data_IF_669896903896
#
_entry.id   IF_669896903896
#
_cell.length_a   1.000
_cell.length_b   1.000
_cell.length_c   1.000
_cell.angle_alpha   90.00
_cell.angle_beta   90.00
_cell.angle_gamma   90.00
#
_symmetry.space_group_name_H-M   'P 1'
#
loop_
_entity.id
_entity.type
_entity.pdbx_description
1 polymer ?
#
# COMPACT_ATOMS: atom_id res chain seq x y z
N UNK A 1 3.34 -26.96 1.85
CA UNK A 1 4.39 -26.28 1.10
C UNK A 1 5.67 -26.91 0.65
N UNK A 2 5.55 -27.88 0.41
CA UNK A 2 6.52 -28.81 -0.22
C UNK A 2 7.22 -28.89 -1.78
N UNK A 3 5.73 -27.73 -2.51
CA UNK A 3 6.05 -27.91 -4.22
C UNK A 3 6.93 -26.21 -4.23
N UNK A 4 6.69 -25.29 -3.27
CA UNK A 4 7.31 -23.40 -3.16
C UNK A 4 8.53 -23.81 -4.32
N UNK A 5 9.00 -22.95 -4.77
CA UNK A 5 9.32 -22.83 -5.80
C UNK A 5 10.31 -21.08 -6.01
N UNK A 6 10.41 -20.65 -5.08
CA UNK A 6 10.20 -19.00 -5.13
C UNK A 6 11.93 -18.67 -5.26
N UNK A 7 12.72 -19.84 -5.51
CA UNK A 7 14.02 -18.73 -5.99
C UNK A 7 14.42 -19.27 -7.62
N UNK A 8 12.97 -19.58 -8.40
CA UNK A 8 13.03 -19.95 -9.58
C UNK A 8 11.77 -18.43 -10.68
N UNK A 9 11.61 -18.07 -9.59
CA UNK A 9 10.26 -16.95 -9.71
C UNK A 9 10.91 -15.75 -9.89
N UNK A 10 10.92 -14.98 -10.57
CA UNK A 10 11.19 -13.55 -10.97
C UNK A 10 9.94 -12.41 -10.35
N UNK A 11 9.81 -12.29 -9.30
CA UNK A 11 8.54 -11.28 -8.10
C UNK A 11 8.75 -9.81 -9.29
N UNK A 12 7.31 -9.23 -9.50
CA UNK A 12 7.10 -8.03 -10.45
C UNK A 12 7.30 -7.32 -9.26
N UNK A 13 6.71 -7.41 -8.26
CA UNK A 13 6.58 -6.46 -7.28
C UNK A 13 8.07 -6.00 -6.84
N UNK A 14 9.04 -7.15 -6.45
CA UNK A 14 10.37 -6.86 -6.23
C UNK A 14 10.81 -5.75 -7.38
N UNK A 15 10.62 -6.30 -8.56
CA UNK A 15 11.46 -5.32 -9.70
C UNK A 15 10.68 -4.04 -9.88
N UNK A 16 9.51 -3.92 -9.62
CA UNK A 16 8.89 -3.00 -9.28
C UNK A 16 9.44 -1.73 -8.19
N UNK A 17 9.63 -2.09 -7.24
CA UNK A 17 10.58 -1.58 -6.23
C UNK A 17 12.16 -1.28 -6.31
N UNK A 18 12.41 -2.16 -7.10
CA UNK A 18 14.18 -1.93 -7.77
C UNK A 18 14.09 -0.62 -8.40
N UNK A 19 12.99 -0.36 -9.82
CA UNK A 19 12.73 0.53 -10.16
C UNK A 19 12.23 2.23 -9.45
N UNK A 20 11.65 1.67 -8.47
CA UNK A 20 10.95 2.74 -7.40
C UNK A 20 12.82 3.54 -6.82
N UNK A 21 13.12 2.64 -6.50
CA UNK A 21 14.49 3.19 -5.62
C UNK A 21 15.77 3.66 -6.68
N UNK A 22 15.75 3.48 -7.85
CA UNK A 22 16.15 4.12 -8.61
C UNK A 22 16.03 5.87 -8.89
N UNK A 23 14.64 5.47 -8.84
CA UNK A 23 13.95 7.13 -8.89
C UNK A 23 14.45 7.62 -7.37
N UNK A 24 14.38 6.76 -6.60
CA UNK A 24 14.69 7.67 -4.96
C UNK A 24 16.47 8.05 -5.19
N UNK A 25 17.06 7.39 -5.27
CA UNK A 25 18.53 7.65 -5.60
C UNK A 25 18.34 8.83 -6.47
N UNK A 26 18.20 8.84 -7.55
CA UNK A 26 18.29 10.06 -9.11
C UNK A 26 18.01 11.24 -8.48
N UNK A 27 16.56 11.08 -7.42
CA UNK A 27 16.49 12.39 -6.88
C UNK A 27 17.02 12.92 -5.64
N UNK A 28 17.60 12.20 -4.97
CA UNK A 28 18.39 12.28 -3.99
C UNK A 28 20.03 12.68 -4.20
N UNK A 29 20.09 11.95 -5.59
CA UNK A 29 21.56 12.84 -6.08
C UNK A 29 21.34 14.06 -6.79
N UNK A 30 20.45 14.51 -7.34
CA UNK A 30 19.91 15.51 -7.46
C UNK A 30 20.13 17.14 -6.29
N UNK A 31 19.10 16.65 -5.45
CA UNK A 31 19.21 17.54 -4.75
C UNK A 31 20.78 17.74 -3.53
N UNK A 32 21.57 16.29 -3.74
CA UNK A 32 22.84 16.80 -3.42
C UNK A 32 24.07 17.89 -4.32
N UNK A 33 23.15 18.56 -5.81
CA UNK A 33 24.25 18.80 -6.89
C UNK A 33 24.32 18.00 -7.60
N UNK A 34 24.93 16.14 -7.76
CA UNK A 34 25.32 15.58 -8.34
C UNK A 34 24.38 15.05 -9.39
N UNK A 35 24.64 15.84 -10.65
CA UNK A 35 23.18 16.12 -11.65
C UNK A 35 24.38 15.06 -12.48
N UNK A 36 25.25 14.86 -13.09
CA UNK A 36 25.73 13.78 -13.39
C UNK A 36 25.44 12.41 -13.02
N UNK A 37 25.33 12.03 -11.93
CA UNK A 37 24.86 10.82 -10.89
C UNK A 37 23.29 10.47 -11.20
N UNK A 38 22.99 11.72 -10.96
CA UNK A 38 21.39 12.00 -11.51
C UNK A 38 20.87 11.56 -12.59
N UNK A 39 21.55 12.04 -13.99
CA UNK A 39 21.17 11.77 -15.05
C UNK A 39 21.74 10.14 -15.62
N UNK A 40 22.31 9.55 -14.87
CA UNK A 40 22.81 8.31 -15.24
C UNK A 40 21.96 7.27 -14.78
N UNK A 41 21.32 7.33 -13.76
CA UNK A 41 20.66 6.84 -12.99
C UNK A 41 19.33 6.39 -13.50
N UNK A 42 18.89 7.96 -14.30
CA UNK A 42 17.50 8.18 -15.19
C UNK A 42 17.73 7.22 -15.91
N UNK A 43 19.14 7.74 -16.83
CA UNK A 43 19.31 6.77 -17.87
C UNK A 43 19.07 4.95 -17.83
N UNK A 44 19.52 4.57 -16.36
CA UNK A 44 19.48 3.04 -16.03
C UNK A 44 18.17 2.81 -16.08
N UNK A 45 17.68 3.71 -15.23
CA UNK A 45 16.22 3.55 -14.66
C UNK A 45 15.21 3.36 -16.22
N UNK A 46 15.54 4.10 -16.82
CA UNK A 46 14.58 4.11 -18.82
C UNK A 46 14.35 3.06 -19.09
N UNK A 47 16.57 2.34 -19.41
CA UNK A 47 16.36 1.46 -19.97
C UNK A 47 15.70 -0.16 -18.87
N UNK A 48 15.64 0.36 -17.71
CA UNK A 48 15.15 -0.74 -16.55
C UNK A 48 13.61 -0.93 -16.97
N UNK A 49 13.00 0.20 -17.88
CA UNK A 49 11.49 -0.16 -17.93
C UNK A 49 10.80 -0.84 -19.33
N UNK A 50 11.99 -0.61 -19.81
CA UNK A 50 11.79 -1.08 -21.54
C UNK A 50 12.00 -2.18 -20.99
N UNK A 51 13.11 -2.91 -20.46
CA UNK A 51 13.07 -4.45 -19.90
C UNK A 51 12.12 -5.10 -19.27
N UNK A 52 11.38 -4.56 -17.94
CA UNK A 52 10.90 -4.63 -17.43
C UNK A 52 9.27 -4.68 -17.85
N UNK A 53 8.69 -4.11 -18.71
CA UNK A 53 7.67 -4.39 -19.70
C UNK A 53 7.96 -5.54 -20.36
N UNK A 54 9.28 -5.63 -21.38
CA UNK A 54 9.21 -6.69 -21.99
C UNK A 54 9.23 -8.26 -21.09
N UNK A 55 9.57 -8.10 -20.23
CA UNK A 55 9.86 -9.11 -19.23
C UNK A 55 8.59 -9.59 -18.23
N UNK A 56 7.77 -8.70 -18.20
CA UNK A 56 6.09 -9.04 -17.14
C UNK A 56 5.26 -8.83 -17.60
N UNK A 57 4.71 -7.75 -18.51
CA UNK A 57 4.02 -7.31 -19.16
C UNK A 57 3.25 -8.91 -20.12
N UNK A 58 2.38 -9.08 -19.88
CA UNK A 58 1.25 -9.67 -20.83
C UNK A 58 0.85 -8.90 -21.80
N UNK A 59 0.69 -9.04 -22.66
CA UNK A 59 -0.05 -8.32 -23.91
C UNK A 59 -1.93 -8.68 -23.82
N UNK A 60 -1.92 -10.04 -23.99
CA UNK A 60 -2.70 -10.78 -23.97
C UNK A 60 -3.86 -10.65 -22.61
N UNK A 61 -3.23 -10.94 -21.08
CA UNK A 61 -3.96 -10.88 -20.53
C UNK A 61 -4.08 -8.77 -20.06
N UNK A 62 -3.09 -8.46 -20.20
CA UNK A 62 -3.44 -7.01 -20.23
C UNK A 62 -3.02 -6.40 -18.88
N UNK A 63 -1.79 -7.18 -18.12
CA UNK A 63 -1.13 -6.87 -16.71
C UNK A 63 0.42 -7.58 -16.86
N UNK A 64 0.74 -6.87 -15.73
CA UNK A 64 2.25 -7.87 -15.19
C UNK A 64 2.32 -8.40 -14.39
N UNK A 65 3.19 -9.76 -14.65
CA UNK A 65 2.95 -11.19 -13.89
C UNK A 65 4.18 -11.41 -13.88
N UNK A 66 4.38 -12.43 -12.35
CA UNK A 66 5.68 -12.83 -12.18
C UNK A 66 6.11 -13.98 -13.30
N UNK A 67 7.53 -13.90 -13.54
CA UNK A 67 8.41 -15.12 -13.94
C UNK A 67 8.40 -16.38 -13.50
N UNK A 68 8.55 -17.54 -14.42
CA UNK A 68 9.98 -18.66 -14.04
C UNK A 68 10.57 -18.76 -15.13
N UNK A 69 11.43 -18.02 -13.83
CA UNK A 69 13.23 -18.07 -14.86
C UNK A 69 13.43 -19.30 -15.62
N UNK A 70 12.96 -20.53 -15.19
CA UNK A 70 13.39 -21.61 -15.50
C UNK A 70 12.95 -22.23 -17.10
N UNK A 71 11.25 -21.66 -17.11
CA UNK A 71 10.41 -21.82 -18.19
C UNK A 71 10.55 -20.81 -19.10
N UNK A 72 10.44 -19.59 -18.52
CA UNK A 72 10.09 -18.09 -18.94
C UNK A 72 8.58 -18.23 -19.06
N UNK A 73 8.26 -18.77 -18.59
CA UNK A 73 6.13 -18.39 -18.42
C UNK A 73 6.44 -17.97 -17.33
N UNK A 74 5.16 -16.97 -17.67
CA UNK A 74 4.08 -15.73 -16.58
C UNK A 74 3.29 -16.80 -15.69
N UNK A 75 3.28 -16.41 -14.62
CA UNK A 75 2.09 -16.90 -13.70
C UNK A 75 1.52 -16.07 -13.42
N UNK A 76 0.07 -16.23 -14.50
CA UNK A 76 -1.20 -15.34 -14.52
C UNK A 76 -1.98 -15.76 -13.70
N UNK A 77 -1.77 -16.71 -12.16
CA UNK A 77 -2.95 -16.81 -11.31
C UNK A 77 -3.20 -15.21 -10.74
N UNK A 78 -4.45 -15.39 -9.79
CA UNK A 78 -4.72 -14.10 -9.56
C UNK A 78 -3.78 -13.44 -8.01
N UNK A 79 -3.11 -12.72 -8.40
CA UNK A 79 -2.13 -11.79 -7.42
C UNK A 79 -2.14 -10.25 -7.69
N UNK A 80 -3.07 -9.71 -6.46
CA UNK A 80 -2.85 -8.20 -6.42
C UNK A 80 -1.43 -7.65 -6.70
N UNK A 81 -0.35 -8.26 -6.72
CA UNK A 81 1.05 -7.73 -7.27
C UNK A 81 1.04 -7.58 -8.75
N UNK A 82 0.19 -7.63 -9.64
CA UNK A 82 0.16 -7.85 -11.11
C UNK A 82 -0.12 -6.14 -11.38
N UNK A 83 -0.71 -5.28 -10.01
CA UNK A 83 -0.98 -3.94 -9.75
C UNK A 83 0.02 -3.22 -9.37
N UNK A 84 1.03 -3.55 -8.41
CA UNK A 84 2.30 -2.71 -7.95
C UNK A 84 3.32 -1.56 -8.34
N UNK A 85 3.36 -2.03 -10.11
CA UNK A 85 4.01 -1.53 -10.87
C UNK A 85 3.01 -0.09 -10.75
N UNK A 86 1.74 -0.04 -10.94
CA UNK A 86 0.83 1.31 -10.74
C UNK A 86 1.80 2.29 -9.33
N UNK A 87 1.53 1.62 -8.25
CA UNK A 87 1.91 2.46 -7.43
C UNK A 87 3.35 3.04 -7.41
N UNK A 88 4.47 2.44 -7.95
CA UNK A 88 6.05 2.69 -8.13
C UNK A 88 6.24 3.60 -9.27
N UNK A 89 4.92 3.24 -10.16
CA UNK A 89 5.43 4.35 -11.77
C UNK A 89 6.26 3.64 -12.28
N UNK A 90 6.17 2.48 -12.16
CA UNK A 90 7.50 1.34 -13.01
C UNK A 90 6.65 0.66 -14.49
N UNK A 91 6.40 1.72 -15.35
CA UNK A 91 5.88 1.76 -16.93
C UNK A 91 5.78 3.16 -17.70
N UNK A 92 5.59 3.00 -19.13
CA UNK A 92 5.69 4.41 -19.46
C UNK A 92 4.32 5.12 -19.82
N UNK A 93 4.54 5.87 -18.51
CA UNK A 93 3.34 6.84 -18.40
C UNK A 93 2.51 7.85 -19.32
N UNK A 94 3.15 7.65 -20.19
CA UNK A 94 2.51 8.11 -21.50
C UNK A 94 1.29 6.55 -22.30
N UNK A 95 1.84 6.14 -21.73
CA UNK A 95 0.80 4.46 -22.08
C UNK A 95 -0.85 4.18 -21.24
N UNK A 96 -1.47 5.46 -21.47
CA UNK A 96 -2.82 5.68 -20.73
C UNK A 96 -3.40 4.45 -20.73
N UNK A 97 -3.18 3.60 -22.08
CA UNK A 97 -4.16 2.14 -22.38
C UNK A 97 -3.60 0.94 -21.03
N UNK A 98 -2.14 1.25 -20.84
CA UNK A 98 -1.86 -0.14 -20.24
C UNK A 98 -2.72 -0.16 -18.96
N UNK A 99 -2.33 0.95 -18.22
CA UNK A 99 -2.91 1.29 -17.00
C UNK A 99 -4.72 0.69 -16.58
N UNK A 100 -5.46 1.17 -17.73
CA UNK A 100 -6.96 0.50 -18.01
C UNK A 100 -6.89 -0.65 -18.16
N UNK A 101 -5.57 -1.27 -18.70
CA UNK A 101 -5.60 -2.74 -19.05
C UNK A 101 -5.12 -3.42 -17.92
N UNK A 102 -5.04 -3.26 -17.07
CA UNK A 102 -4.17 -3.68 -15.46
C UNK A 102 -5.85 -3.69 -14.89
N UNK A 103 -6.68 -2.46 -15.11
CA UNK A 103 -7.60 -2.00 -14.49
C UNK A 103 -8.56 -3.22 -14.39
N UNK A 104 -8.70 -3.80 -15.61
CA UNK A 104 -9.74 -4.47 -16.20
C UNK A 104 -9.60 -6.02 -15.61
N UNK A 105 -7.89 -6.22 -16.24
CA UNK A 105 -7.13 -7.30 -15.57
C UNK A 105 -7.71 -7.71 -13.97
N UNK A 106 -7.40 -6.41 -13.00
CA UNK A 106 -7.64 -6.97 -11.87
C UNK A 106 -9.24 -7.14 -11.47
N UNK A 107 -10.19 -6.81 -12.26
CA UNK A 107 -11.67 -6.91 -12.68
C UNK A 107 -12.34 -8.00 -12.69
N UNK A 108 -11.13 -8.53 -13.99
CA UNK A 108 -11.89 -9.71 -14.50
C UNK A 108 -11.34 -11.13 -13.63
N UNK A 109 -10.41 -10.63 -13.29
CA UNK A 109 -9.97 -12.00 -12.28
C UNK A 109 -10.64 -11.93 -10.85
N UNK A 110 -11.18 -11.12 -10.92
CA UNK A 110 -11.80 -10.85 -9.46
C UNK A 110 -11.58 -10.30 -7.96
N UNK A 111 -10.40 -9.62 -8.23
CA UNK A 111 -9.66 -9.12 -7.33
C UNK A 111 -10.46 -8.20 -6.60
N UNK A 112 -11.23 -7.06 -6.95
CA UNK A 112 -11.79 -6.00 -6.81
C UNK A 112 -13.03 -6.55 -6.38
N UNK A 113 -13.81 -7.77 -6.15
CA UNK A 113 -14.86 -7.94 -5.66
C UNK A 113 -15.53 -8.36 -4.36
N UNK A 114 -14.90 -8.24 -3.53
CA UNK A 114 -14.72 -8.35 -2.24
C UNK A 114 -14.94 -7.23 -1.46
N UNK A 115 -15.94 -7.87 -0.25
CA UNK A 115 -16.56 -6.30 0.64
C UNK A 115 -15.13 -5.49 1.86
N UNK A 116 -14.14 -6.60 1.91
CA UNK A 116 -13.07 -6.40 2.94
C UNK A 116 -11.91 -5.58 2.47
N UNK A 117 -11.56 -5.24 1.21
CA UNK A 117 -10.78 -5.14 0.48
C UNK A 117 -10.34 -6.13 -0.69
N UNK A 118 -8.90 -6.11 -1.14
CA UNK A 118 -8.42 -7.03 -1.56
C UNK A 118 -7.62 -8.23 -1.29
N UNK A 119 -7.90 -9.64 -1.33
CA UNK A 119 -7.33 -10.44 -0.83
C UNK A 119 -5.92 -10.52 -1.31
N UNK A 120 -5.04 -11.42 -0.86
CA UNK A 120 -3.51 -11.56 -0.97
C UNK A 120 -3.18 -12.48 -1.96
N UNK A 121 -4.16 -13.19 -2.42
CA UNK A 121 -4.30 -13.99 -3.66
C UNK A 121 -6.13 -14.51 -4.02
N UNK A 122 -5.92 -15.28 -4.86
CA UNK A 122 -7.39 -16.18 -5.09
C UNK A 122 -7.30 -17.28 -5.24
N UNK A 123 -6.12 -17.82 -4.31
CA UNK A 123 -6.01 -19.35 -3.96
C UNK A 123 -6.43 -19.98 -2.76
N UNK A 124 -7.21 -20.93 -3.07
CA UNK A 124 -8.29 -21.27 -1.82
C UNK A 124 -7.61 -22.86 -1.60
N UNK A 125 -7.72 -22.70 -0.32
CA UNK A 125 -7.40 -24.21 0.35
C UNK A 125 -6.02 -24.80 0.74
N UNK A 126 -5.11 -23.54 0.57
CA UNK A 126 -3.71 -23.28 0.98
C UNK A 126 -3.15 -23.68 2.62
N UNK A 127 -4.51 -23.02 3.15
CA UNK A 127 -4.24 -22.26 4.50
C UNK A 127 -3.09 -21.44 4.43
N UNK A 128 -2.54 -20.58 3.64
CA UNK A 128 -1.42 -20.01 3.75
C UNK A 128 -1.77 -18.74 4.80
N UNK A 129 -0.79 -17.57 5.06
CA UNK A 129 -1.48 -16.29 5.06
C UNK A 129 -1.75 -15.48 4.09
N UNK A 130 -0.84 -15.61 3.03
CA UNK A 130 -1.11 -14.82 2.07
C UNK A 130 -1.14 -15.38 0.80
N UNK A 131 -2.63 -15.81 1.02
CA UNK A 131 -3.48 -16.34 0.30
C UNK A 131 -4.96 -16.33 0.78
N UNK A 132 -5.94 -16.17 -0.12
CA UNK A 132 -7.56 -16.06 0.26
C UNK A 132 -7.94 -17.18 1.54
N UNK A 133 -8.76 -16.57 2.46
CA UNK A 133 -9.37 -14.95 2.31
C UNK A 133 -8.70 -13.65 3.01
N UNK A 134 -7.68 -14.00 3.14
CA UNK A 134 -6.36 -12.54 4.07
C UNK A 134 -6.25 -11.63 2.99
N UNK A 135 -6.86 -10.48 3.56
CA UNK A 135 -6.18 -9.17 2.51
C UNK A 135 -4.77 -8.44 4.43
N UNK A 136 -3.91 -8.04 3.61
CA UNK A 136 -3.37 -7.39 3.88
C UNK A 136 -3.00 -5.49 3.66
N UNK A 137 -2.67 -4.74 4.78
CA UNK A 137 -2.61 -3.76 5.00
C UNK A 137 -1.94 -3.02 3.57
N UNK A 138 -0.24 -3.46 3.31
CA UNK A 138 0.62 -3.11 2.74
C UNK A 138 0.24 -3.17 1.16
N UNK A 139 -0.62 -4.45 0.37
CA UNK A 139 -0.83 -4.74 -0.89
C UNK A 139 -2.21 -3.66 -1.06
N UNK A 140 -3.23 -3.90 0.04
CA UNK A 140 -4.34 -2.78 -0.34
C UNK A 140 -3.69 -1.55 -0.56
N UNK A 141 -3.14 -1.01 0.58
CA UNK A 141 -2.50 0.39 0.00
C UNK A 141 -2.07 0.69 -1.05
N UNK A 142 -1.10 -0.33 -1.62
CA UNK A 142 -0.69 -0.64 -2.83
C UNK A 142 -1.25 -0.40 -4.04
N UNK A 143 -2.44 -0.86 -4.01
CA UNK A 143 -3.14 -1.02 -5.54
C UNK A 143 -4.06 0.54 -5.29
N UNK A 144 -4.53 1.05 -4.02
CA UNK A 144 -5.21 1.81 -3.44
C UNK A 144 -4.46 3.28 -4.28
N UNK A 145 -3.14 3.38 -3.83
CA UNK A 145 -2.59 4.66 -4.38
C UNK A 145 -2.23 4.40 -6.00
N UNK A 146 -1.92 3.41 -6.35
CA UNK A 146 -1.49 2.98 -7.98
C UNK A 146 -2.80 3.59 -9.07
N UNK A 147 -4.04 2.80 -8.31
CA UNK A 147 -5.20 3.49 -8.73
C UNK A 147 -5.36 4.84 -8.80
N UNK A 148 -5.10 5.34 -7.79
CA UNK A 148 -5.04 7.13 -7.21
C UNK A 148 -4.56 7.72 -7.84
N UNK A 149 -3.19 7.47 -8.17
CA UNK A 149 -2.25 8.75 -8.78
C UNK A 149 -2.83 8.65 -10.68
N UNK A 150 -2.82 7.53 -10.87
CA UNK A 150 -3.76 7.63 -12.37
C UNK A 150 -4.33 9.34 -12.59
N UNK A 151 -4.20 9.59 -13.43
CA UNK A 151 -5.00 10.75 -14.00
C UNK A 151 -6.62 10.45 -15.16
N UNK A 152 -6.71 9.41 -15.06
CA UNK A 152 -8.24 8.03 -15.16
C UNK A 152 -9.39 8.33 -14.00
N UNK A 153 -10.37 9.09 -14.15
CA UNK A 153 -11.07 9.49 -13.40
C UNK A 153 -11.61 7.77 -12.48
N UNK A 154 -12.07 6.89 -13.65
CA UNK A 154 -12.40 5.66 -13.32
C UNK A 154 -11.66 5.00 -12.10
N UNK A 155 -9.94 5.19 -12.85
CA UNK A 155 -9.32 4.63 -11.75
C UNK A 155 -9.02 5.13 -10.36
N UNK A 156 -9.25 6.13 -10.36
CA UNK A 156 -9.68 7.28 -9.02
C UNK A 156 -10.54 6.96 -8.54
N UNK A 157 -11.57 6.79 -9.28
CA UNK A 157 -13.20 5.99 -8.24
C UNK A 157 -12.82 4.86 -7.93
N UNK A 158 -12.24 4.00 -8.83
CA UNK A 158 -12.18 2.69 -8.46
C UNK A 158 -10.92 2.78 -6.60
N UNK A 159 -10.73 3.62 -6.65
CA UNK A 159 -9.31 3.47 -5.50
C UNK A 159 -10.10 4.07 -4.37
N UNK A 160 -11.27 4.95 -4.77
CA UNK A 160 -11.75 5.54 -3.36
C UNK A 160 -12.76 4.38 -3.10
N UNK A 161 -13.39 3.93 -3.95
CA UNK A 161 -13.94 2.41 -3.30
C UNK A 161 -13.61 1.65 -2.65
N UNK A 162 -12.26 1.05 -3.21
CA UNK A 162 -11.17 -0.13 -2.27
C UNK A 162 -11.12 0.78 -1.07
N UNK A 163 -10.34 1.76 -0.82
CA UNK A 163 -9.93 2.75 0.39
C UNK A 163 -11.26 2.66 1.26
N UNK A 164 -12.26 3.27 0.74
CA UNK A 164 -13.82 3.27 1.54
C UNK A 164 -13.47 1.58 2.51
N UNK A 165 -13.87 0.60 1.41
CA UNK A 165 -14.21 -0.84 1.55
C UNK A 165 -12.97 -1.25 2.65
N UNK A 166 -11.80 -0.91 2.55
CA UNK A 166 -10.57 -1.27 3.64
C UNK A 166 -10.94 -0.43 4.82
N UNK A 167 -10.97 1.05 4.95
CA UNK A 167 -10.98 1.87 6.14
C UNK A 167 -12.74 1.42 6.85
N UNK A 168 -13.66 1.05 6.03
CA UNK A 168 -15.17 0.32 6.73
C UNK A 168 -14.61 -1.13 8.03
N UNK A 169 -13.70 -1.39 6.72
CA UNK A 169 -13.49 -3.19 7.14
C UNK A 169 -12.54 -3.15 8.16
N UNK A 170 -11.97 -2.10 8.67
CA UNK A 170 -10.60 -2.02 9.96
C UNK A 170 -11.51 -1.47 11.05
N UNK A 171 -12.02 -0.23 10.41
CA UNK A 171 -13.27 0.05 11.54
C UNK A 171 -14.73 -0.62 12.36
N UNK A 172 -14.37 -1.76 11.64
CA UNK A 172 -15.90 -2.38 11.52
C UNK A 172 -15.23 -3.49 13.54
N UNK A 173 -13.86 -4.02 13.04
CA UNK A 173 -12.92 -4.96 13.84
C UNK A 173 -12.47 -4.03 14.73
N UNK A 174 -12.43 -2.78 14.82
CA UNK A 174 -12.13 -2.01 15.88
C UNK A 174 -13.15 -1.66 16.81
N UNK A 175 -14.32 -1.38 16.01
CA UNK A 175 -15.36 -1.51 17.11
C UNK A 175 -15.66 -2.52 17.82
N UNK A 176 -15.31 -3.50 17.32
CA UNK A 176 -15.31 -5.14 18.32
C UNK A 176 -14.58 -5.24 19.25
N UNK A 177 -13.40 -5.46 18.71
CA UNK A 177 -12.04 -5.98 19.08
C UNK A 177 -11.95 -4.96 20.06
N UNK A 178 -11.42 -4.00 19.86
CA UNK A 178 -10.78 -2.57 20.53
C UNK A 178 -9.00 -2.74 20.03
N UNK A 179 -9.37 -3.49 18.84
CA UNK A 179 -7.67 -4.06 18.16
C UNK A 179 -7.69 -3.64 16.97
N UNK A 180 -6.32 -2.99 16.04
CA UNK A 180 -5.71 -3.14 15.09
C UNK A 180 -4.71 -4.37 14.57
N UNK A 181 -5.55 -4.90 13.51
CA UNK A 181 -5.50 -6.72 13.76
C UNK A 181 -3.80 -6.86 12.05
N UNK A 182 -3.18 -7.75 12.32
CA UNK A 182 -2.04 -7.54 11.22
C UNK A 182 -2.75 -7.63 9.65
N UNK A 183 -3.64 -8.59 9.67
CA UNK A 183 -4.14 -8.71 8.52
C UNK A 183 -5.57 -9.34 8.90
N UNK A 184 -6.59 -9.01 7.80
CA UNK A 184 -8.31 -9.12 7.75
C UNK A 184 -8.53 -10.28 6.90
N UNK A 185 -10.11 -10.90 7.21
CA UNK A 185 -10.73 -11.38 6.36
C UNK A 185 -11.46 -10.67 5.58
N UNK A 186 -11.16 -10.14 4.03
CA UNK A 186 -12.13 -9.44 3.44
C UNK A 186 -13.05 -10.26 2.33
N UNK A 187 -13.37 -11.72 2.72
CA UNK A 187 -14.29 -12.26 1.59
C UNK A 187 -15.72 -11.89 1.50
N UNK A 188 -15.97 -11.82 2.74
CA UNK A 188 -17.40 -11.76 3.04
C UNK A 188 -17.96 -10.29 4.09
N UNK A 189 -19.18 -10.00 3.88
CA UNK A 189 -19.86 -8.75 4.55
C UNK A 189 -19.68 -9.11 6.26
N UNK A 190 -19.77 -10.27 6.70
CA UNK A 190 -19.74 -10.40 7.93
C UNK A 190 -17.77 -9.81 8.54
N UNK A 191 -17.82 -9.49 9.71
CA UNK A 191 -17.22 -9.07 10.25
C UNK A 191 -15.86 -9.99 11.07
N UNK A 192 -15.02 -10.78 10.85
CA UNK A 192 -14.01 -11.36 11.66
C UNK A 192 -12.61 -11.37 11.43
N UNK A 193 -11.59 -11.72 12.22
CA UNK A 193 -10.43 -11.44 12.43
C UNK A 193 -9.95 -12.73 11.24
N UNK A 194 -8.89 -12.35 10.64
CA UNK A 194 -8.11 -13.28 9.97
C UNK A 194 -7.89 -14.36 10.38
N UNK A 195 -7.42 -15.50 9.75
CA UNK A 195 -7.45 -16.65 10.53
C UNK A 195 -5.72 -17.30 9.36
N UNK A 196 -5.15 -18.72 9.83
CA UNK A 196 -4.34 -18.97 8.95
C UNK A 196 -3.04 -18.98 9.07
N UNK A 197 -2.34 -20.15 8.19
CA UNK A 197 -0.61 -19.92 8.03
C UNK A 197 -0.75 -20.35 9.69
N UNK A 198 1.08 -20.01 9.43
CA UNK A 198 1.97 -19.94 10.71
C UNK A 198 2.06 -20.23 12.08
N UNK A 199 1.18 -18.79 12.12
CA UNK A 199 0.96 -18.39 13.75
C UNK A 199 -0.54 -17.95 14.08
N UNK A 200 -0.93 -17.72 14.94
CA UNK A 200 -2.16 -16.50 15.35
C UNK A 200 -1.84 -15.34 14.89
N UNK A 201 -2.89 -14.56 14.47
CA UNK A 201 -3.03 -13.42 13.57
C UNK A 201 -2.62 -12.13 14.56
N UNK A 202 -1.36 -11.01 14.44
CA UNK A 202 -1.23 -10.24 15.45
C UNK A 202 -1.93 -9.01 15.74
N UNK A 203 -1.93 -8.15 16.35
CA UNK A 203 -2.97 -7.06 16.81
C UNK A 203 -1.50 -5.77 17.19
N UNK A 204 -2.41 -4.05 17.22
CA UNK A 204 -1.63 -2.86 17.49
C UNK A 204 -0.35 -2.71 16.08
N UNK A 205 -1.11 -3.75 14.96
CA UNK A 205 0.13 -3.80 13.49
C UNK A 205 0.57 -2.46 13.35
N UNK A 206 1.92 -1.90 13.20
CA UNK A 206 2.57 -0.58 12.44
C UNK A 206 1.54 -0.14 11.07
N UNK A 207 1.63 -1.28 9.51
CA UNK A 207 1.58 -1.02 8.24
C UNK A 207 -0.06 -0.45 8.87
N UNK A 208 -0.90 -1.72 9.26
CA UNK A 208 -2.43 -1.66 9.35
C UNK A 208 -2.76 -0.22 10.21
N UNK A 209 -2.29 0.20 10.94
CA UNK A 209 -2.10 2.05 11.71
C UNK A 209 -1.69 3.03 10.64
N UNK A 210 -0.76 2.72 9.97
CA UNK A 210 -0.55 3.43 8.96
C UNK A 210 -1.09 3.80 7.55
N UNK A 211 -1.60 2.64 7.03
CA UNK A 211 -2.63 2.61 5.97
C UNK A 211 -3.50 3.22 5.94
N UNK A 212 -4.22 3.05 7.35
CA UNK A 212 -5.86 3.59 7.78
C UNK A 212 -5.66 4.92 8.07
N UNK A 213 -4.38 5.42 8.50
CA UNK A 213 -4.62 7.14 8.68
C UNK A 213 -3.69 8.03 7.21
N UNK A 214 -3.34 7.00 6.32
CA UNK A 214 -3.03 7.68 4.99
C UNK A 214 -4.34 7.92 4.64
N UNK A 215 -4.86 6.38 4.23
CA UNK A 215 -6.09 6.65 3.49
C UNK A 215 -7.05 7.38 4.54
N UNK A 216 -7.26 7.68 5.47
CA UNK A 216 -8.64 8.45 6.14
C UNK A 216 -7.65 10.13 5.94
N UNK A 217 -6.69 10.65 6.23
CA UNK A 217 -6.38 11.45 5.65
C UNK A 217 -6.43 12.14 4.33
N UNK A 218 -5.95 11.27 3.05
CA UNK A 218 -6.25 11.40 1.74
C UNK A 218 -7.26 11.35 1.09
N UNK A 219 -8.51 10.57 1.84
CA UNK A 219 -10.04 10.48 1.24
C UNK A 219 -10.39 11.23 2.21
N UNK A 220 -10.65 11.91 2.87
CA UNK A 220 -11.27 12.65 4.16
C UNK A 220 -12.38 13.31 3.87
N UNK A 221 -12.41 13.76 2.83
CA UNK A 221 -13.71 14.86 2.07
C UNK A 221 -14.72 13.66 1.63
N UNK A 222 -14.33 12.76 1.18
CA UNK A 222 -14.79 11.51 0.55
C UNK A 222 -16.00 10.33 1.65
N UNK A 223 -14.50 9.93 2.71
CA UNK A 223 -14.64 8.89 3.27
C UNK A 223 -16.05 9.10 4.35
N UNK A 224 -16.59 7.65 3.68
CA UNK A 224 -17.79 7.23 4.80
C UNK A 224 -18.03 5.99 5.61
N UNK A 225 -17.83 6.76 7.05
CA UNK A 225 -17.84 4.95 7.58
C UNK A 225 -19.34 4.96 7.73
N UNK A 226 -19.66 3.81 7.33
CA UNK A 226 -21.11 2.69 7.39
C UNK A 226 -20.93 2.78 9.11
N UNK A 227 -22.68 3.14 9.79
CA UNK A 227 -22.45 2.58 10.54
C UNK A 227 -22.40 0.99 11.13
N UNK A 228 -21.65 0.92 11.64
CA UNK A 228 -21.83 -0.82 12.37
C UNK A 228 -22.88 -0.71 13.18
N UNK A 229 -23.98 -1.32 12.54
CA UNK A 229 -24.82 -1.85 12.60
C UNK A 229 -24.73 -2.42 13.84
N UNK A 230 -25.36 -2.16 14.83
CA UNK A 230 -25.13 -2.99 16.66
C UNK A 230 -25.35 -4.34 16.26
N UNK A 231 -24.41 -5.54 16.20
CA UNK A 231 -24.38 -6.56 15.85
C UNK A 231 -25.42 -6.93 17.03
N UNK A 232 -26.57 -7.63 16.09
CA UNK A 232 -27.48 -8.12 16.26
C UNK A 232 -26.97 -9.49 16.72
N UNK A 233 -26.74 -10.03 18.03
CA UNK A 233 -26.65 -11.01 18.07
C UNK A 233 -28.28 -11.89 18.18
N UNK A 234 -27.84 -12.99 17.49
CA UNK A 234 -29.29 -13.34 16.76
C UNK A 234 -29.71 -14.47 18.66
N UNK A 235 -29.72 -13.96 19.33
CA UNK A 235 -30.40 -14.44 20.84
C UNK A 235 -31.28 -13.02 21.38
N UNK A 236 -32.75 -13.00 21.79
CA UNK A 236 -33.89 -12.45 22.11
C UNK A 236 -34.29 -11.42 22.33
N UNK A 237 -35.42 -10.85 21.90
CA UNK A 237 -36.47 -9.96 22.40
C UNK A 237 -36.33 -8.36 22.34
N UNK A 238 -36.92 -7.97 21.34
CA UNK A 238 -37.12 -6.91 20.27
C UNK A 238 -37.47 -5.11 21.04
N UNK A 239 -36.98 -4.31 20.43
CA UNK A 239 -37.96 -3.10 20.32
C UNK A 239 -37.81 -2.52 19.24
N UNK A 240 -38.42 -1.74 18.74
CA UNK A 240 -39.00 -1.15 17.40
C UNK A 240 -38.68 0.14 17.16
N UNK A 241 -38.18 1.26 16.31
CA UNK A 241 -38.12 1.97 15.72
C UNK A 241 -37.89 3.26 16.82
N UNK A 242 -37.00 4.27 16.39
CA UNK A 242 -36.74 5.54 16.65
C UNK A 242 -35.84 6.30 15.34
N UNK A 243 -36.48 6.89 14.32
CA UNK A 243 -36.09 7.26 13.31
C UNK A 243 -35.31 8.84 13.78
N UNK A 244 -34.23 9.00 13.55
CA UNK A 244 -33.49 10.16 13.81
C UNK A 244 -32.25 10.61 13.48
N UNK A 245 -32.29 11.36 12.44
CA UNK A 245 -31.23 12.16 11.55
C UNK A 245 -29.32 12.13 12.27
N UNK A 246 -28.76 11.15 11.75
CA UNK A 246 -27.46 10.95 12.02
C UNK A 246 -26.26 11.85 11.20
N UNK A 247 -26.15 12.48 11.26
CA UNK A 247 -24.66 13.41 10.92
C UNK A 247 -23.84 13.41 11.60
N UNK A 248 -22.95 12.03 11.20
CA UNK A 248 -21.95 11.42 12.99
C UNK A 248 -20.73 12.37 13.10
N UNK A 249 -20.35 12.47 14.12
CA UNK A 249 -19.38 13.36 14.63
C UNK A 249 -18.00 13.46 14.33
N UNK A 250 -17.81 12.51 13.08
CA UNK A 250 -16.57 13.19 12.35
C UNK A 250 -16.15 14.60 11.56
N UNK A 251 -17.87 15.08 11.13
CA UNK A 251 -17.79 16.54 10.46
C UNK A 251 -17.70 17.29 12.05
N UNK A 252 -18.22 17.06 13.17
CA UNK A 252 -18.02 18.19 14.30
C UNK A 252 -16.46 18.21 14.58
N UNK A 253 -15.02 17.07 14.69
CA UNK A 253 -14.42 17.04 14.86
C UNK A 253 -12.75 18.09 13.81
N UNK A 254 -13.79 17.68 13.02
CA UNK A 254 -12.72 18.62 11.35
C UNK A 254 -13.44 19.67 11.16
N UNK A 255 -14.15 20.02 11.68
CA UNK A 255 -15.05 21.56 11.46
C UNK A 255 -14.87 22.92 11.83
N UNK A 256 -13.64 22.81 12.84
CA UNK A 256 -13.57 23.99 13.40
C UNK A 256 -11.72 24.71 12.75
N UNK A 257 -12.76 25.06 11.97
CA UNK A 257 -12.01 26.03 11.11
C UNK A 257 -11.47 27.63 12.30
N UNK A 258 -10.26 26.91 12.76
CA UNK A 258 -9.14 28.15 13.05
C UNK A 258 -7.96 27.88 13.92
N UNK A 259 -7.62 26.50 14.24
CA UNK A 259 -5.82 26.67 14.77
C UNK A 259 -5.19 26.03 13.62
N UNK A 260 -5.38 25.51 12.55
CA UNK A 260 -4.17 25.17 11.38
C UNK A 260 -3.10 25.70 11.17
N UNK A 261 -2.83 26.66 11.22
CA UNK A 261 -2.11 27.68 10.95
C UNK A 261 -0.66 27.50 11.84
N UNK A 262 -1.21 27.76 13.55
CA UNK A 262 0.18 27.72 14.46
C UNK A 262 0.32 26.22 14.68
N UNK A 263 -0.30 25.58 14.65
CA UNK A 263 -0.26 24.13 15.07
C UNK A 263 1.41 23.32 14.04
N UNK A 264 1.09 23.57 12.99
CA UNK A 264 1.78 23.45 11.42
C UNK A 264 3.04 24.16 11.73
N UNK A 265 2.68 25.44 12.13
CA UNK A 265 4.26 26.42 12.26
C UNK A 265 5.55 25.85 13.70
N UNK A 266 4.47 25.76 14.63
CA UNK A 266 5.00 24.88 15.87
C UNK A 266 5.46 23.32 15.42
N UNK A 267 4.88 22.42 14.33
CA UNK A 267 5.41 21.44 14.19
C UNK A 267 6.77 21.11 13.51
N UNK A 268 6.30 22.22 12.46
CA UNK A 268 7.61 22.46 11.21
C UNK A 268 8.91 23.09 12.21
N UNK A 269 8.91 23.83 12.85
CA UNK A 269 10.03 24.51 13.35
C UNK A 269 10.66 23.27 14.76
N UNK A 270 9.58 22.59 15.34
CA UNK A 270 10.08 21.25 15.85
C UNK A 270 11.10 20.36 15.18
N UNK A 271 10.29 20.25 14.63
CA UNK A 271 10.94 18.93 13.06
C UNK A 271 12.61 19.60 13.11
N UNK A 272 12.31 21.26 11.98
CA UNK A 272 13.27 21.88 11.55
C UNK A 272 14.89 21.44 13.16
N UNK A 273 13.95 21.68 14.27
CA UNK A 273 14.94 21.87 14.98
C UNK A 273 15.63 20.53 15.61
N UNK A 274 14.93 19.35 15.60
CA UNK A 274 15.09 18.40 15.22
C UNK A 274 16.19 17.83 14.34
N UNK A 275 15.96 18.13 13.28
CA UNK A 275 16.54 17.65 12.23
C UNK A 275 18.23 18.47 12.36
N UNK A 276 18.12 19.82 12.87
CA UNK A 276 19.22 20.39 13.06
C UNK A 276 20.30 20.32 13.76
N UNK A 277 19.68 19.55 14.77
CA UNK A 277 20.36 18.82 16.07
C UNK A 277 20.71 17.59 15.54
N UNK A 278 20.18 16.59 14.77
CA UNK A 278 20.59 15.25 13.91
C UNK A 278 22.08 15.65 13.56
N UNK A 279 22.28 16.46 12.32
CA UNK A 279 22.84 17.19 11.42
C UNK A 279 24.15 17.29 12.27
N UNK A 280 23.86 18.39 13.60
CA UNK A 280 24.64 18.74 14.31
C UNK A 280 26.06 17.80 14.62
N UNK A 281 25.09 16.44 15.65
CA UNK A 281 25.45 15.61 15.75
C UNK A 281 26.49 14.52 15.11
N UNK A 282 26.27 14.96 13.57
CA UNK A 282 26.91 14.01 12.94
C UNK A 282 28.43 14.95 12.00
N UNK A 283 28.49 16.28 12.60
CA UNK A 283 29.53 16.78 12.22
C UNK A 283 30.85 16.66 13.52
N UNK A 284 30.89 16.47 14.47
CA UNK A 284 31.55 16.86 15.34
C UNK A 284 32.69 15.23 15.86
N UNK A 285 32.96 14.18 14.73
CA UNK A 285 33.48 13.35 14.83
C UNK A 285 33.89 12.49 14.02
N UNK A 286 34.97 13.19 13.54
CA UNK A 286 36.51 13.12 12.72
C UNK A 286 36.93 13.95 12.27
N UNK A 287 37.86 14.60 12.97
CA UNK A 287 39.04 15.20 12.91
C UNK A 287 40.28 15.91 13.55
N UNK A 288 41.55 14.98 13.54
CA UNK A 288 42.65 14.96 14.29
C UNK A 288 42.98 13.99 14.88
N UNK A 289 43.72 13.13 14.66
CA UNK A 289 45.44 13.24 14.82
C UNK A 289 46.11 12.73 13.49
N UNK A 290 46.77 13.03 13.17
CA UNK A 290 48.05 13.23 12.33
C UNK A 290 49.33 12.22 12.80
N UNK A 291 49.43 11.07 11.90
CA UNK A 291 51.14 10.42 11.74
C UNK A 291 51.96 10.59 13.21
N UNK A 292 52.53 9.28 13.51
CA UNK A 292 53.80 9.06 13.79
C UNK A 292 54.70 8.00 13.53
N UNK A 293 55.47 8.26 12.70
CA UNK A 293 56.47 7.07 12.54
C UNK A 293 57.42 6.31 13.59
N UNK A 294 57.54 4.89 13.98
CA UNK A 294 59.10 4.50 13.50
C UNK A 294 58.84 3.00 14.04
N UNK A 295 59.54 1.72 13.58
CA UNK A 295 60.19 1.06 13.77
C UNK A 295 60.02 0.14 14.61
N UNK A 296 59.75 -1.25 14.54
CA UNK A 296 60.81 -2.37 13.87
C UNK A 296 59.79 -3.58 13.22
#
# INVERSE_FOLDING_TARGET
MDTIITSDIIPVDLNAFMYWNMKILAHLQGELGNLTRRDELNKERSNFVDTFEAVFFDTREGAWFDLNVKTGEHYDDAYPSLAVPLFTECYHVLNSGMMIDVLETLQRKGLLQFPGGVPASLMKGTNQQWDYPNGWAPINHMIIEGLRKSNNPTMQQRAFELANKWINRNYALYQKDHKMWEKYDVAKEYVRAAKGGEYENQYGFGWTNGVVLDLLVTFSKRAVVKPTGGVTDVHGIGRTDLAGTNRTLLTRYLGTEKSSDLLWLFTKRSLLRALSTFLKCKSSGNSEAVAKTKSL
#
